data_IF_449065361096
#
_entry.id   IF_449065361096
#
_cell.length_a   1.000
_cell.length_b   1.000
_cell.length_c   1.000
_cell.angle_alpha   90.00
_cell.angle_beta   90.00
_cell.angle_gamma   90.00
#
_symmetry.space_group_name_H-M   'P 1'
#
loop_
_entity.id
_entity.type
_entity.pdbx_description
1 polymer ?
#
# COMPACT_ATOMS: atom_id res chain seq x y z
N UNK A 1 -97.69 -4.46 20.52
CA UNK A 1 -96.38 -2.68 20.75
C UNK A 1 -95.50 -2.96 21.65
N UNK A 2 -94.36 -3.72 21.43
CA UNK A 2 -93.29 -4.11 21.96
C UNK A 2 -92.28 -3.26 21.37
N UNK A 3 -91.47 -2.35 22.16
CA UNK A 3 -90.45 -1.10 21.72
C UNK A 3 -89.15 -2.12 21.95
N UNK A 4 -88.71 -2.21 20.64
CA UNK A 4 -87.52 -3.01 21.08
C UNK A 4 -86.15 -1.63 20.52
N UNK A 5 -85.46 -1.22 21.61
CA UNK A 5 -84.56 -0.05 21.13
C UNK A 5 -83.39 -0.61 21.16
N UNK A 6 -82.70 -0.17 19.74
CA UNK A 6 -81.42 -0.41 19.27
C UNK A 6 -80.11 0.02 20.50
N UNK A 7 -79.17 -1.73 20.73
CA UNK A 7 -78.25 -1.27 21.22
C UNK A 7 -77.45 -0.65 20.56
N UNK A 8 -76.14 0.98 21.44
CA UNK A 8 -75.83 1.48 21.04
C UNK A 8 -74.25 0.55 20.68
N UNK A 9 -73.27 0.42 20.09
CA UNK A 9 -72.17 0.04 19.27
C UNK A 9 -70.94 0.49 20.47
N UNK A 10 -70.93 -0.33 21.68
CA UNK A 10 -69.19 0.12 22.55
C UNK A 10 -68.31 0.94 21.29
N UNK A 11 -67.23 1.86 21.99
CA UNK A 11 -66.07 2.00 21.26
C UNK A 11 -65.01 0.80 21.37
N UNK A 12 -64.46 0.78 20.26
CA UNK A 12 -62.98 -0.28 20.09
C UNK A 12 -62.32 0.44 21.43
N UNK A 13 -61.90 -0.32 22.20
CA UNK A 13 -60.67 -0.58 23.07
C UNK A 13 -59.17 0.45 22.80
N UNK A 14 -58.61 1.22 23.27
CA UNK A 14 -57.65 1.22 22.39
C UNK A 14 -56.66 0.41 22.56
N UNK A 15 -55.79 0.26 21.33
CA UNK A 15 -54.37 -1.10 21.34
C UNK A 15 -53.75 -0.73 22.55
N UNK A 16 -52.99 -0.81 23.24
CA UNK A 16 -51.84 -0.24 23.55
C UNK A 16 -50.34 0.06 22.38
N UNK A 17 -49.76 0.63 22.61
CA UNK A 17 -48.71 1.15 21.90
C UNK A 17 -47.86 0.29 21.32
N UNK A 18 -47.86 -0.40 20.10
CA UNK A 18 -46.76 -1.37 20.08
C UNK A 18 -45.21 -0.70 20.40
N UNK A 19 -44.43 -1.30 21.00
CA UNK A 19 -43.21 -0.78 20.79
C UNK A 19 -42.32 -0.71 19.70
N UNK A 20 -42.12 0.45 19.45
CA UNK A 20 -41.11 0.96 18.35
C UNK A 20 -39.67 0.13 18.51
N UNK A 21 -39.21 0.32 17.72
CA UNK A 21 -37.97 -0.70 17.71
C UNK A 21 -36.87 0.40 17.11
N UNK A 22 -35.95 0.69 18.44
CA UNK A 22 -35.03 1.74 18.74
C UNK A 22 -34.65 2.24 17.15
N UNK A 23 -35.16 3.53 16.64
CA UNK A 23 -34.56 4.58 15.91
C UNK A 23 -32.66 4.78 16.13
N UNK A 24 -32.18 4.60 15.15
CA UNK A 24 -31.03 5.44 15.27
C UNK A 24 -31.22 6.53 14.77
N UNK A 25 -30.68 7.45 15.65
CA UNK A 25 -30.87 8.95 14.98
C UNK A 25 -30.09 9.71 13.87
N UNK A 26 -30.23 9.92 13.20
CA UNK A 26 -29.16 10.57 11.79
C UNK A 26 -28.26 11.08 11.88
N UNK A 27 -28.49 11.74 12.84
CA UNK A 27 -27.33 12.90 13.55
C UNK A 27 -25.93 12.17 14.60
N UNK A 28 -27.02 11.44 15.00
CA UNK A 28 -26.19 10.35 15.76
C UNK A 28 -24.99 9.75 14.82
N UNK A 29 -25.47 8.62 13.73
CA UNK A 29 -24.96 7.72 12.49
C UNK A 29 -23.78 8.88 12.05
N UNK A 30 -23.94 10.32 11.83
CA UNK A 30 -23.04 10.87 10.82
C UNK A 30 -22.03 11.53 11.77
N UNK A 31 -22.51 11.57 12.97
CA UNK A 31 -21.32 11.95 14.25
C UNK A 31 -20.24 10.68 14.16
N UNK A 32 -20.83 9.62 14.31
CA UNK A 32 -20.08 8.04 14.26
C UNK A 32 -19.14 8.40 13.22
N UNK A 33 -19.68 8.06 11.68
CA UNK A 33 -18.68 8.01 10.64
C UNK A 33 -17.86 9.24 10.56
N UNK A 34 -18.18 10.19 11.26
CA UNK A 34 -17.33 11.37 11.11
C UNK A 34 -16.09 11.23 12.21
N UNK A 35 -16.04 11.05 13.01
CA UNK A 35 -15.41 10.14 14.23
C UNK A 35 -14.32 9.25 13.11
N UNK A 36 -15.33 8.19 13.12
CA UNK A 36 -14.87 6.97 12.35
C UNK A 36 -13.55 7.33 10.93
N UNK A 37 -14.18 8.27 10.38
CA UNK A 37 -13.84 8.69 9.32
C UNK A 37 -11.90 9.60 9.52
N UNK A 38 -12.33 10.50 10.58
CA UNK A 38 -11.12 10.75 11.05
C UNK A 38 -9.80 9.65 11.61
N UNK A 39 -10.57 8.95 12.65
CA UNK A 39 -9.58 8.20 13.15
C UNK A 39 -9.14 7.43 12.11
N UNK A 40 -9.88 7.05 11.16
CA UNK A 40 -9.03 6.30 9.51
C UNK A 40 -8.43 7.42 9.19
N UNK A 41 -8.41 8.39 8.83
CA UNK A 41 -7.40 9.34 8.29
C UNK A 41 -6.16 9.54 8.73
N UNK A 42 -6.07 9.29 10.09
CA UNK A 42 -5.00 9.17 10.91
C UNK A 42 -4.34 7.92 11.03
N UNK A 43 -4.69 7.15 10.44
CA UNK A 43 -4.05 5.25 10.23
C UNK A 43 -3.86 5.10 8.51
N UNK A 44 -4.76 6.11 7.93
CA UNK A 44 -3.99 5.67 6.29
C UNK A 44 -2.96 7.16 6.21
N UNK A 45 -3.14 8.17 6.88
CA UNK A 45 -1.30 8.85 6.86
C UNK A 45 -0.25 8.28 7.82
N UNK A 46 -0.85 7.88 9.03
CA UNK A 46 0.37 6.60 9.36
C UNK A 46 0.67 5.82 8.53
N UNK A 47 0.05 4.79 7.48
CA UNK A 47 0.51 3.61 6.37
C UNK A 47 0.85 4.25 5.67
N UNK A 48 0.66 5.77 5.42
CA UNK A 48 0.78 6.34 4.01
C UNK A 48 2.82 7.11 3.77
N UNK A 49 2.83 7.60 5.61
CA UNK A 49 3.83 8.21 5.72
C UNK A 49 5.14 7.54 6.48
N UNK A 50 4.83 6.24 7.17
CA UNK A 50 5.68 5.51 8.42
C UNK A 50 6.37 4.70 7.87
N UNK A 51 7.51 4.29 8.13
CA UNK A 51 8.26 5.18 8.39
C UNK A 51 9.12 6.47 7.52
N UNK A 52 9.22 7.59 8.73
CA UNK A 52 9.02 8.39 8.36
C UNK A 52 10.92 8.89 6.97
N UNK A 53 11.26 10.02 6.14
CA UNK A 53 12.11 9.91 5.79
C UNK A 53 13.70 9.87 6.78
N UNK A 54 13.40 10.25 7.67
CA UNK A 54 14.80 10.37 8.52
C UNK A 54 15.14 8.90 9.45
N UNK A 55 14.10 8.08 9.18
CA UNK A 55 13.96 6.62 9.90
C UNK A 55 14.66 5.61 8.84
N UNK A 56 15.25 6.20 7.37
CA UNK A 56 15.12 5.33 6.88
C UNK A 56 16.55 5.36 6.25
N UNK A 57 17.28 4.44 5.92
CA UNK A 57 18.26 4.03 5.18
C UNK A 57 18.39 4.98 3.59
N UNK A 58 19.01 5.75 3.50
CA UNK A 58 18.97 6.77 1.74
C UNK A 58 19.24 5.24 1.02
N UNK A 59 18.87 4.83 0.29
CA UNK A 59 19.31 3.97 -0.83
C UNK A 59 19.05 4.67 -2.05
N UNK A 60 20.16 4.99 -2.78
CA UNK A 60 20.82 5.58 -4.07
C UNK A 60 21.01 6.92 -3.76
N UNK A 61 20.41 7.79 -4.85
CA UNK A 61 19.87 8.89 -5.34
C UNK A 61 18.94 9.71 -5.85
N UNK A 62 18.37 10.61 -6.27
CA UNK A 62 17.42 11.46 -6.63
C UNK A 62 15.92 11.00 -6.48
N UNK A 63 15.42 10.61 -7.67
CA UNK A 63 14.10 10.17 -6.98
C UNK A 63 13.40 8.50 -7.55
N UNK A 64 12.48 7.91 -7.15
CA UNK A 64 12.26 6.80 -7.52
C UNK A 64 10.73 7.11 -8.26
N UNK A 65 10.73 6.56 -9.07
CA UNK A 65 9.05 6.46 -9.77
C UNK A 65 8.72 4.94 -11.10
N UNK A 66 7.77 4.55 -10.82
CA UNK A 66 7.45 3.53 -11.60
C UNK A 66 6.32 4.11 -12.33
N UNK A 67 6.31 4.08 -13.63
CA UNK A 67 5.17 4.97 -14.44
C UNK A 67 4.30 3.50 -14.97
N UNK A 68 5.24 2.10 -15.45
CA UNK A 68 4.66 1.39 -16.15
C UNK A 68 3.98 0.29 -15.23
N UNK A 69 2.00 -0.01 -15.65
CA UNK A 69 1.63 -0.20 -15.24
C UNK A 69 1.94 -2.16 -15.78
N UNK A 70 2.06 -2.45 -14.47
CA UNK A 70 2.66 -4.05 -14.12
C UNK A 70 1.05 -4.41 -13.76
N UNK A 71 1.36 -5.89 -13.80
CA UNK A 71 0.29 -6.82 -13.55
C UNK A 71 0.48 -7.02 -11.68
N UNK A 72 -0.64 -6.89 -11.45
CA UNK A 72 -1.19 -6.75 -10.20
C UNK A 72 -1.05 -7.76 -9.29
N UNK A 73 0.09 -8.39 -8.09
CA UNK A 73 0.26 -9.28 -7.31
C UNK A 73 -0.63 -9.47 -6.29
N UNK A 74 -2.27 -9.96 -6.63
CA UNK A 74 -3.28 -9.89 -5.31
C UNK A 74 -2.75 -10.87 -4.77
N UNK A 75 -2.70 -12.15 -5.26
CA UNK A 75 -2.45 -13.40 -4.32
C UNK A 75 -1.15 -13.92 -3.45
N UNK A 76 -0.41 -13.11 -4.44
CA UNK A 76 1.74 -13.49 -3.34
C UNK A 76 1.98 -12.13 -3.25
N UNK A 77 1.11 -10.60 -3.37
CA UNK A 77 2.44 -9.80 -2.70
C UNK A 77 1.26 -8.91 -1.52
N UNK A 78 1.85 -9.19 -0.46
CA UNK A 78 1.13 -8.22 0.79
C UNK A 78 0.42 -6.55 0.56
N UNK A 79 1.85 -6.23 -0.51
CA UNK A 79 2.05 -4.76 -0.91
C UNK A 79 1.20 -4.74 -1.65
N UNK A 80 0.53 -5.22 -2.63
CA UNK A 80 -0.71 -4.95 -3.87
C UNK A 80 -2.01 -5.42 -2.85
N UNK A 81 -2.18 -5.99 -1.60
CA UNK A 81 -3.35 -6.42 -1.12
C UNK A 81 -3.52 -5.18 0.19
N UNK A 82 -2.08 -4.37 0.13
CA UNK A 82 -2.28 -3.39 1.39
C UNK A 82 -3.25 -2.10 0.62
N UNK A 83 -2.72 -1.77 -0.49
CA UNK A 83 -2.98 -0.83 -1.20
C UNK A 83 -4.35 -0.82 -1.40
N UNK A 84 -5.34 -1.75 -2.01
CA UNK A 84 -6.48 -1.82 -2.14
C UNK A 84 -6.73 -1.75 -0.67
N UNK A 85 -6.99 -3.06 0.17
CA UNK A 85 -7.44 -2.55 1.64
C UNK A 85 -7.45 -1.10 2.46
N UNK A 86 -6.36 -0.36 1.71
CA UNK A 86 -6.15 0.93 2.88
C UNK A 86 -7.33 1.80 2.39
N UNK A 87 -7.60 1.86 1.66
CA UNK A 87 -8.79 3.12 1.13
C UNK A 87 -10.01 2.77 1.08
N UNK A 88 -10.29 1.31 1.01
CA UNK A 88 -11.46 0.58 1.22
C UNK A 88 -12.36 1.73 2.36
N UNK A 89 -11.89 1.70 3.12
CA UNK A 89 -12.48 2.91 4.38
C UNK A 89 -13.20 4.08 3.99
N UNK A 90 -12.19 4.47 3.14
CA UNK A 90 -12.35 5.67 2.28
C UNK A 90 -13.74 5.87 2.11
N UNK A 91 -13.87 4.84 0.82
CA UNK A 91 -14.80 4.84 0.10
C UNK A 91 -16.25 4.08 0.90
N UNK A 92 -16.08 4.01 1.78
CA UNK A 92 -16.73 3.16 2.61
C UNK A 92 -17.69 4.71 3.41
N UNK A 93 -16.63 5.42 4.33
CA UNK A 93 -16.90 6.44 4.81
C UNK A 93 -17.44 7.86 5.06
N UNK A 94 -16.49 8.29 3.69
CA UNK A 94 -16.61 9.18 2.72
C UNK A 94 -18.45 10.07 2.66
N UNK A 95 -19.29 9.15 1.93
CA UNK A 95 -20.54 9.13 1.60
C UNK A 95 -21.37 9.54 2.83
N UNK A 96 -20.67 9.07 3.95
CA UNK A 96 -21.99 8.79 5.07
C UNK A 96 -21.37 10.21 5.96
N UNK A 97 -20.38 10.82 5.80
CA UNK A 97 -19.96 12.23 6.15
C UNK A 97 -19.87 13.16 5.22
N UNK A 98 -20.05 13.27 4.15
CA UNK A 98 -20.00 14.46 3.16
C UNK A 98 -21.44 14.40 2.26
N UNK A 99 -21.91 15.63 1.93
CA UNK A 99 -22.90 15.50 0.81
C UNK A 99 -23.10 16.00 -0.56
N UNK A 100 -21.79 14.97 -0.87
CA UNK A 100 -21.21 14.91 -2.75
C UNK A 100 -21.70 14.60 -3.45
N UNK A 101 -21.79 15.05 -4.77
CA UNK A 101 -22.57 14.17 -6.05
C UNK A 101 -21.83 12.76 -6.14
N UNK A 102 -22.45 12.07 -6.31
CA UNK A 102 -21.69 10.37 -6.72
C UNK A 102 -20.14 10.95 -8.08
N UNK A 103 -20.89 11.30 -8.80
CA UNK A 103 -19.05 11.78 -9.62
C UNK A 103 -18.28 12.44 -8.90
N UNK A 104 -17.97 13.18 -7.93
CA UNK A 104 -16.87 13.92 -7.05
C UNK A 104 -16.10 12.74 -6.32
N UNK A 105 -17.43 11.76 -5.57
CA UNK A 105 -16.75 10.85 -4.45
C UNK A 105 -15.99 9.67 -5.47
N UNK A 106 -16.31 9.54 -6.52
CA UNK A 106 -15.78 8.85 -7.34
C UNK A 106 -14.17 9.17 -7.87
N UNK A 107 -14.51 10.84 -8.02
CA UNK A 107 -12.84 11.58 -8.31
C UNK A 107 -12.28 11.52 -7.24
N UNK A 108 -12.82 11.97 -5.70
CA UNK A 108 -12.31 11.79 -4.13
C UNK A 108 -11.62 10.39 -4.68
N UNK A 109 -11.89 9.25 -4.90
CA UNK A 109 -11.48 8.25 -4.60
C UNK A 109 -9.62 8.22 -5.71
N UNK A 110 -10.05 9.08 -6.81
CA UNK A 110 -8.67 9.17 -7.40
C UNK A 110 -7.91 10.19 -6.77
N UNK A 111 -8.58 11.12 -6.99
CA UNK A 111 -7.65 11.94 -6.41
C UNK A 111 -6.87 11.79 -5.24
N UNK A 112 -7.42 11.39 -3.64
CA UNK A 112 -6.86 10.68 -2.63
C UNK A 112 -5.62 10.31 -2.58
N UNK A 113 -5.73 9.55 -3.88
CA UNK A 113 -4.77 8.30 -4.32
C UNK A 113 -3.62 9.24 -4.74
N UNK A 114 -3.59 9.82 -5.78
CA UNK A 114 -3.01 10.56 -6.55
C UNK A 114 -1.87 11.48 -5.43
N UNK A 115 -2.86 12.28 -4.32
CA UNK A 115 -2.30 13.18 -3.84
C UNK A 115 -0.94 12.54 -3.17
N UNK A 116 -1.19 11.16 -2.22
CA UNK A 116 -0.36 10.70 -1.42
C UNK A 116 0.96 10.58 -1.72
N UNK A 117 0.60 9.53 -3.58
CA UNK A 117 1.25 9.53 -4.36
C UNK A 117 2.39 10.62 -4.77
N UNK A 118 1.86 11.94 -5.02
CA UNK A 118 2.69 13.35 -5.20
C UNK A 118 3.59 13.91 -4.14
N UNK A 119 2.81 13.53 -2.97
CA UNK A 119 3.10 13.94 -1.85
C UNK A 119 4.82 13.07 -1.72
N UNK A 120 4.52 12.21 -1.75
CA UNK A 120 5.66 11.15 -1.48
C UNK A 120 6.57 11.10 -2.47
N UNK A 121 6.46 11.54 -3.84
CA UNK A 121 7.58 12.04 -4.70
C UNK A 121 8.08 13.42 -4.45
N UNK A 122 7.42 13.95 -3.60
CA UNK A 122 7.80 15.95 -3.51
C UNK A 122 8.52 15.65 -1.98
N UNK A 123 8.53 14.88 -1.33
CA UNK A 123 9.14 14.49 -0.03
C UNK A 123 10.40 13.60 -0.52
N UNK A 124 10.52 12.73 -1.43
CA UNK A 124 12.01 12.26 -2.05
C UNK A 124 12.79 13.16 -2.67
N UNK A 125 12.05 13.76 -3.36
CA UNK A 125 12.79 15.42 -3.99
C UNK A 125 13.37 16.05 -2.90
N UNK A 126 12.81 16.66 -1.94
CA UNK A 126 13.03 17.40 -1.04
C UNK A 126 14.05 16.40 0.14
N UNK A 127 14.03 15.20 0.06
CA UNK A 127 15.37 14.81 0.85
C UNK A 127 16.23 14.41 0.19
N UNK A 128 16.65 14.63 -1.27
CA UNK A 128 17.21 13.91 -2.26
C UNK A 128 17.29 12.30 -2.70
N UNK A 129 16.95 11.78 -1.91
CA UNK A 129 16.61 10.36 -1.96
C UNK A 129 15.72 9.47 -2.05
N UNK A 130 15.09 8.30 -2.77
CA UNK A 130 14.43 7.91 -2.89
C UNK A 130 13.56 7.14 -1.72
N UNK A 131 13.45 7.93 -0.47
CA UNK A 131 11.87 7.81 0.58
C UNK A 131 10.77 6.72 0.35
N UNK A 132 10.52 7.06 -0.58
CA UNK A 132 9.20 6.50 -1.31
C UNK A 132 9.21 6.44 -2.98
N UNK A 133 8.76 5.35 -3.54
CA UNK A 133 8.63 5.49 -5.23
C UNK A 133 7.32 5.86 -5.50
N UNK A 134 7.17 6.62 -6.24
CA UNK A 134 5.70 7.01 -7.02
C UNK A 134 5.40 5.51 -7.86
N UNK A 135 4.31 5.36 -7.75
CA UNK A 135 4.22 3.77 -8.23
C UNK A 135 2.67 3.56 -9.07
N UNK A 136 2.21 3.86 -10.28
CA UNK A 136 1.49 4.10 -10.79
C UNK A 136 0.33 2.81 -10.55
N UNK A 137 1.07 1.47 -10.44
CA UNK A 137 0.17 0.04 -9.54
C UNK A 137 -0.16 0.57 -8.20
N UNK A 138 0.26 1.08 -7.38
CA UNK A 138 0.17 1.90 -5.65
C UNK A 138 -1.34 2.74 -6.19
N UNK A 139 -1.24 3.69 -7.28
CA UNK A 139 -2.34 4.91 -7.89
C UNK A 139 -3.22 3.90 -7.99
N UNK A 140 -3.33 2.76 -9.05
CA UNK A 140 -4.19 2.18 -10.00
C UNK A 140 -5.31 1.39 -8.30
N UNK A 141 -4.83 0.78 -7.81
CA UNK A 141 -4.88 -0.23 -6.43
C UNK A 141 -5.57 0.31 -5.76
N UNK A 142 -4.86 1.42 -5.23
CA UNK A 142 -6.16 2.34 -3.82
C UNK A 142 -6.69 2.72 -4.40
N UNK A 143 -7.53 3.24 -5.55
CA UNK A 143 -8.43 3.71 -6.59
C UNK A 143 -9.12 2.41 -6.49
N UNK A 144 -9.03 1.10 -7.32
CA UNK A 144 -10.04 0.47 -6.81
C UNK A 144 -10.47 0.16 -5.54
N UNK A 145 -9.78 0.13 -4.52
CA UNK A 145 -10.05 -0.28 -3.05
C UNK A 145 -11.31 0.65 -2.81
N UNK A 146 -11.17 2.05 -2.84
CA UNK A 146 -12.02 3.15 -2.87
C UNK A 146 -13.38 2.88 -3.70
N UNK A 147 -13.27 2.54 -5.08
CA UNK A 147 -14.57 2.46 -5.64
C UNK A 147 -15.18 0.92 -5.42
N UNK A 148 -14.62 0.03 -4.70
CA UNK A 148 -14.99 -0.81 -3.74
C UNK A 148 -15.92 -0.79 -2.18
N UNK A 149 -15.41 0.23 -2.14
CA UNK A 149 -15.65 0.59 -0.50
C UNK A 149 -16.98 1.67 -1.33
N UNK A 150 -17.06 2.55 -1.59
CA UNK A 150 -17.87 3.19 -2.50
C UNK A 150 -19.40 2.57 -3.08
N UNK A 151 -18.80 1.89 -4.12
CA UNK A 151 -19.91 0.31 -4.19
C UNK A 151 -20.34 -0.51 -3.17
N UNK A 152 -19.37 -0.73 -2.40
CA UNK A 152 -20.62 -1.91 -1.26
C UNK A 152 -21.18 -0.45 -0.20
N UNK A 153 -21.24 1.03 0.25
CA UNK A 153 -21.83 1.63 0.60
C UNK A 153 -23.04 1.83 -0.32
N UNK A 154 -22.90 2.10 -1.19
CA UNK A 154 -24.38 2.06 -2.22
C UNK A 154 -25.03 1.04 -2.21
N UNK A 155 -24.17 -0.59 -2.24
CA UNK A 155 -24.99 -1.71 -1.99
C UNK A 155 -26.14 -1.44 -0.73
N UNK A 156 -25.52 -1.50 0.34
CA UNK A 156 -25.74 -1.68 1.39
C UNK A 156 -26.44 -0.04 1.80
N UNK A 157 -26.63 0.72 1.40
CA UNK A 157 -27.89 1.85 1.14
C UNK A 157 -29.13 1.31 0.70
N UNK A 158 -29.09 0.71 -0.89
CA UNK A 158 -29.84 0.28 -1.07
C UNK A 158 -30.79 -0.78 -0.69
N UNK A 159 -29.93 -1.87 -0.23
CA UNK A 159 -30.61 -2.95 0.50
C UNK A 159 -31.52 -2.72 1.27
N UNK A 160 -31.10 -1.45 2.72
CA UNK A 160 -31.78 -0.64 3.47
C UNK A 160 -32.87 0.14 3.23
N UNK A 161 -32.63 0.52 2.07
CA UNK A 161 -33.83 1.75 1.52
C UNK A 161 -34.49 1.04 1.14
N UNK A 162 -35.00 0.10 0.03
CA UNK A 162 -35.43 -0.51 -1.05
C UNK A 162 -35.61 0.57 -1.92
N UNK A 163 -34.59 1.32 -2.15
CA UNK A 163 -35.24 2.36 -3.45
C UNK A 163 -35.52 1.27 -4.68
N UNK A 164 -35.70 1.84 -5.64
CA UNK A 164 -35.62 1.18 -7.03
C UNK A 164 -33.99 1.52 -7.77
N UNK A 165 -33.56 0.60 -7.83
CA UNK A 165 -32.08 0.55 -8.67
C UNK A 165 -31.69 1.40 -9.20
N UNK A 166 -30.40 1.83 -8.73
CA UNK A 166 -29.75 3.31 -9.21
C UNK A 166 -29.25 3.34 -10.61
N UNK A 167 -28.96 4.43 -11.67
CA UNK A 167 -28.60 4.23 -12.28
C UNK A 167 -27.71 3.80 -13.32
N UNK A 168 -27.43 2.72 -14.35
CA UNK A 168 -26.91 1.64 -14.42
C UNK A 168 -25.10 2.85 -14.74
N UNK A 169 -25.36 4.15 -14.90
CA UNK A 169 -24.00 4.75 -14.85
C UNK A 169 -23.41 5.05 -13.03
N UNK A 170 -24.29 4.88 -12.62
CA UNK A 170 -23.21 4.45 -10.93
C UNK A 170 -22.88 3.03 -10.56
N UNK A 171 -23.41 2.33 -11.09
CA UNK A 171 -22.95 1.06 -11.25
C UNK A 171 -21.71 0.47 -11.82
N UNK A 172 -21.35 1.59 -12.85
CA UNK A 172 -19.92 1.33 -14.05
C UNK A 172 -18.84 1.38 -12.81
N UNK A 173 -18.32 2.27 -12.06
CA UNK A 173 -17.29 2.33 -11.30
C UNK A 173 -16.54 1.27 -10.65
N UNK A 174 -17.93 0.88 -9.90
CA UNK A 174 -17.54 -0.66 -8.87
C UNK A 174 -17.44 -1.53 -9.44
N UNK A 175 -17.99 -1.92 -10.78
CA UNK A 175 -18.00 -2.92 -11.83
C UNK A 175 -16.89 -3.22 -12.34
N UNK A 176 -16.23 -2.03 -12.65
CA UNK A 176 -14.86 -2.03 -13.53
C UNK A 176 -13.81 -2.08 -12.03
N UNK A 177 -13.80 -1.72 -10.86
CA UNK A 177 -12.83 -1.80 -9.61
C UNK A 177 -13.12 -3.66 -9.21
N UNK A 178 -14.54 -4.31 -9.83
CA UNK A 178 -14.42 -5.69 -9.79
C UNK A 178 -13.64 -6.50 -10.63
N UNK A 179 -14.14 -6.18 -11.98
CA UNK A 179 -13.34 -6.43 -13.26
C UNK A 179 -11.77 -6.42 -12.74
N UNK A 180 -11.18 -5.33 -12.56
CA UNK A 180 -9.87 -4.78 -12.27
C UNK A 180 -9.18 -5.93 -11.07
N UNK A 181 -9.71 -6.34 -9.90
CA UNK A 181 -9.29 -7.74 -9.18
C UNK A 181 -9.45 -8.68 -9.76
N UNK A 182 -10.68 -9.05 -9.98
CA UNK A 182 -10.98 -10.61 -11.32
C UNK A 182 -9.58 -10.57 -12.43
N UNK A 183 -9.33 -9.56 -13.02
CA UNK A 183 -8.12 -9.93 -13.86
C UNK A 183 -7.25 -10.11 -13.24
N UNK A 184 -6.77 -9.11 -12.23
CA UNK A 184 -5.68 -9.41 -11.31
C UNK A 184 -5.37 -10.58 -10.96
N UNK A 185 -6.67 -10.89 -10.29
CA UNK A 185 -6.34 -12.63 -9.65
C UNK A 185 -6.09 -13.46 -10.67
N UNK A 186 -6.70 -13.66 -11.57
CA UNK A 186 -6.69 -14.55 -12.99
C UNK A 186 -5.07 -14.34 -13.48
N UNK A 187 -4.51 -13.31 -13.71
CA UNK A 187 -3.39 -12.57 -13.87
C UNK A 187 -2.21 -13.38 -13.26
N UNK A 188 -2.29 -13.05 -11.80
CA UNK A 188 -1.51 -13.45 -11.10
C UNK A 188 -1.67 -15.42 -10.99
N UNK A 189 -2.61 -16.07 -10.70
CA UNK A 189 -2.82 -17.51 -11.05
C UNK A 189 -2.56 -18.02 -12.44
N UNK A 190 -2.37 -17.57 -13.52
CA UNK A 190 -2.14 -18.21 -14.61
C UNK A 190 -0.48 -17.64 -15.12
N UNK A 191 0.09 -16.93 -14.05
CA UNK A 191 1.69 -16.80 -13.90
C UNK A 191 2.50 -17.75 -13.86
N UNK A 192 3.43 -17.79 -14.41
CA UNK A 192 4.41 -19.07 -13.89
C UNK A 192 4.61 -18.37 -12.47
N UNK A 193 5.09 -19.58 -11.60
CA UNK A 193 5.67 -18.99 -10.24
C UNK A 193 7.15 -17.99 -10.96
N UNK A 194 7.20 -16.64 -10.44
CA UNK A 194 8.42 -16.50 -10.32
C UNK A 194 9.79 -16.99 -9.63
N UNK A 195 10.88 -17.15 -9.93
CA UNK A 195 11.89 -18.12 -9.18
C UNK A 195 12.32 -17.03 -7.71
N UNK A 196 11.75 -17.80 -6.93
CA UNK A 196 11.80 -16.73 -5.46
C UNK A 196 13.63 -17.18 -5.40
N UNK A 197 14.07 -15.81 -5.74
CA UNK A 197 15.32 -15.25 -5.39
C UNK A 197 15.11 -15.76 -3.84
N UNK A 198 16.22 -16.91 -3.52
CA UNK A 198 16.02 -16.81 -2.04
C UNK A 198 16.93 -15.50 -1.13
N UNK A 199 16.58 -14.75 -0.01
CA UNK A 199 17.17 -14.01 0.85
C UNK A 199 18.18 -14.46 1.12
N UNK A 200 19.29 -13.81 0.51
CA UNK A 200 21.07 -14.38 1.21
C UNK A 200 20.82 -14.01 2.39
N UNK A 201 20.03 -13.09 2.89
CA UNK A 201 20.63 -12.61 4.44
C UNK A 201 19.36 -13.75 5.33
N UNK A 202 18.77 -14.23 4.72
CA UNK A 202 17.90 -15.72 5.68
C UNK A 202 18.87 -16.58 5.63
N UNK A 203 19.77 -17.05 4.87
CA UNK A 203 20.59 -18.14 4.76
C UNK A 203 21.59 -18.56 5.39
N UNK A 204 21.96 -19.47 5.49
CA UNK A 204 23.59 -19.38 6.05
C UNK A 204 24.70 -19.08 5.28
N UNK A 205 25.68 -18.35 5.60
CA UNK A 205 27.38 -18.20 4.80
C UNK A 205 27.31 -19.50 4.26
N UNK A 206 27.03 -19.64 2.80
CA UNK A 206 27.42 -20.59 1.82
C UNK A 206 29.32 -20.51 1.72
N UNK A 207 29.81 -20.03 2.17
CA UNK A 207 31.62 -19.59 2.15
C UNK A 207 32.08 -18.49 2.96
N UNK A 208 33.56 -18.34 3.61
CA UNK A 208 33.76 -17.49 4.15
C UNK A 208 33.55 -16.23 3.86
N UNK A 209 32.99 -15.49 5.62
CA UNK A 209 32.36 -13.97 5.77
C UNK A 209 33.77 -13.24 5.04
N UNK A 210 32.87 -12.48 4.40
CA UNK A 210 34.26 -11.06 4.43
C UNK A 210 33.84 -9.80 5.21
N UNK A 211 34.71 -9.53 6.07
CA UNK A 211 34.92 -8.45 6.59
C UNK A 211 34.84 -7.04 6.03
N UNK A 212 33.93 -6.34 6.59
CA UNK A 212 33.74 -4.82 5.76
C UNK A 212 33.86 -4.02 7.51
N UNK A 213 34.36 -2.93 7.05
CA UNK A 213 34.70 -1.48 8.26
C UNK A 213 33.02 -1.32 9.27
N UNK A 214 32.51 -1.20 8.89
CA UNK A 214 31.06 -1.30 9.53
C UNK A 214 30.11 -2.15 9.28
N UNK A 215 30.68 -3.73 9.23
CA UNK A 215 29.67 -4.87 8.82
C UNK A 215 30.63 -5.76 8.43
N UNK A 216 29.64 -6.96 7.79
CA UNK A 216 30.68 -7.98 7.18
C UNK A 216 29.11 -8.98 6.10
N UNK A 217 29.78 -9.43 4.89
CA UNK A 217 28.95 -9.91 3.62
C UNK A 217 30.02 -11.35 3.81
N UNK A 218 28.70 -12.00 2.78
CA UNK A 218 28.69 -13.26 2.32
C UNK A 218 27.79 -13.79 1.45
N UNK A 219 27.81 -14.57 0.57
CA UNK A 219 27.45 -15.42 -0.21
C UNK A 219 26.51 -16.19 0.17
N UNK A 220 24.99 -16.19 -0.26
CA UNK A 220 23.80 -17.42 0.41
C UNK A 220 24.48 -18.55 -1.25
N UNK A 221 23.10 -19.54 -0.80
CA UNK A 221 23.53 -20.75 -1.63
C UNK A 221 23.61 -20.51 -2.99
N UNK A 222 22.51 -20.05 -3.63
CA UNK A 222 22.26 -19.24 -4.87
C UNK A 222 23.48 -18.34 -5.60
N UNK A 223 24.75 -18.26 -4.50
CA UNK A 223 25.39 -16.90 -5.11
C UNK A 223 24.39 -15.55 -4.96
N UNK A 224 23.83 -15.21 -4.40
CA UNK A 224 23.31 -13.58 -3.52
C UNK A 224 24.22 -13.35 -2.91
N UNK A 225 24.56 -12.05 -2.73
CA UNK A 225 25.52 -11.43 -1.55
C UNK A 225 24.35 -10.85 -0.50
N UNK A 226 25.33 -11.31 1.23
CA UNK A 226 23.95 -10.70 1.85
C UNK A 226 24.99 -9.10 2.35
N UNK A 227 24.39 -8.54 2.73
CA UNK A 227 25.83 -6.91 3.12
C UNK A 227 24.76 -7.59 4.87
N UNK A 228 25.55 -7.69 5.56
CA UNK A 228 24.94 -7.19 7.11
C UNK A 228 25.80 -6.24 7.98
N UNK A 229 25.31 -4.67 8.19
CA UNK A 229 25.70 -3.59 8.15
C UNK A 229 24.77 -2.90 9.54
N UNK A 230 25.53 -2.18 10.04
CA UNK A 230 25.22 -1.61 11.82
C UNK A 230 23.83 -1.37 11.52
N UNK A 231 22.97 -0.93 10.52
CA UNK A 231 21.97 -0.47 10.02
C UNK A 231 20.99 -1.29 9.48
N UNK A 232 20.93 -2.75 9.45
CA UNK A 232 20.13 -3.67 9.21
C UNK A 232 21.02 -4.43 7.71
N UNK A 233 19.76 -5.22 7.56
CA UNK A 233 20.66 -6.51 6.09
C UNK A 233 20.33 -6.06 4.97
N UNK A 234 21.25 -5.91 3.77
CA UNK A 234 20.71 -5.77 2.33
C UNK A 234 20.83 -7.60 1.52
N UNK A 235 20.25 -8.03 0.95
CA UNK A 235 20.72 -8.75 -0.09
C UNK A 235 20.83 -8.50 -1.60
N UNK A 236 21.93 -9.10 -2.40
CA UNK A 236 22.46 -8.19 -3.46
C UNK A 236 22.25 -9.67 -4.56
N UNK A 237 21.48 -9.63 -5.68
CA UNK A 237 21.36 -11.14 -6.48
C UNK A 237 22.28 -11.19 -7.59
N UNK A 238 22.83 -12.16 -7.45
CA UNK A 238 23.67 -12.75 -7.94
C UNK A 238 24.34 -12.02 -9.82
N UNK A 239 22.97 -11.32 -10.44
CA UNK A 239 23.46 -10.65 -11.60
C UNK A 239 23.07 -9.16 -11.21
N UNK A 240 23.17 -9.24 -10.35
CA UNK A 240 23.35 -7.30 -10.05
C UNK A 240 24.09 -6.67 -10.94
N UNK A 241 24.09 -5.46 -11.46
CA UNK A 241 25.10 -4.55 -12.13
C UNK A 241 26.03 -3.89 -11.30
N UNK A 242 27.13 -3.44 -11.66
CA UNK A 242 28.54 -3.01 -10.93
C UNK A 242 27.77 -1.24 -9.96
N UNK A 243 27.68 -1.36 -9.01
CA UNK A 243 27.29 -0.23 -8.20
C UNK A 243 27.04 -0.27 -6.82
N UNK A 244 26.33 0.85 -6.11
CA UNK A 244 26.43 0.66 -4.47
C UNK A 244 25.22 0.27 -4.40
N UNK A 245 24.92 -0.78 -3.58
CA UNK A 245 24.02 -1.19 -2.82
C UNK A 245 23.40 -0.74 -1.59
N UNK A 246 24.26 -0.51 -0.96
CA UNK A 246 23.89 0.48 0.55
C UNK A 246 24.89 2.24 0.41
N UNK A 247 24.27 2.90 0.96
CA UNK A 247 24.60 4.27 1.19
C UNK A 247 23.72 4.28 2.46
N UNK A 248 25.00 5.09 3.50
CA UNK A 248 24.74 5.13 4.96
C UNK A 248 25.34 6.48 4.89
N UNK A 249 24.75 7.51 5.49
CA UNK A 249 24.89 8.92 6.08
C UNK A 249 25.38 8.93 7.32
N UNK A 250 25.96 9.47 7.88
CA UNK A 250 26.52 9.45 9.38
C UNK A 250 27.12 10.64 9.51
N UNK A 251 27.54 10.98 10.89
CA UNK A 251 28.26 11.95 11.43
C UNK A 251 29.53 12.27 10.83
N UNK A 252 30.59 11.27 10.53
CA UNK A 252 31.80 11.09 9.98
C UNK A 252 31.93 11.39 8.42
N UNK A 253 30.57 11.16 7.61
CA UNK A 253 30.19 11.34 5.94
C UNK A 253 29.49 10.01 6.07
N UNK A 254 29.29 9.65 4.39
CA UNK A 254 28.98 9.16 3.32
C UNK A 254 29.69 7.39 3.36
N UNK A 255 29.10 6.89 4.28
CA UNK A 255 29.43 5.10 4.07
C UNK A 255 28.47 4.22 2.73
N UNK A 256 29.48 4.24 1.75
CA UNK A 256 28.89 3.19 0.83
C UNK A 256 29.37 2.12 0.43
N UNK A 257 28.51 0.93 0.57
CA UNK A 257 28.83 -0.73 0.23
C UNK A 257 28.12 -0.96 -1.23
N UNK A 258 28.98 -1.68 -2.38
CA UNK A 258 28.52 -1.76 -3.70
C UNK A 258 28.65 -3.80 -3.84
N UNK A 259 28.51 -3.52 -4.92
CA UNK A 259 28.78 -4.82 -5.18
C UNK A 259 29.04 -4.45 -7.17
N UNK A 260 30.32 -5.51 -7.48
CA UNK A 260 30.55 -5.46 -9.39
C UNK A 260 31.24 -6.68 -9.69
N UNK A 261 31.22 -7.39 -10.29
CA UNK A 261 31.48 -8.20 -11.22
C UNK A 261 33.23 -8.03 -11.40
N UNK A 262 33.92 -9.43 -11.41
CA UNK A 262 35.50 -9.49 -11.71
C UNK A 262 35.67 -8.93 -13.29
N UNK A 263 36.35 -8.05 -13.00
CA UNK A 263 37.09 -7.28 -14.29
C UNK A 263 35.73 -5.83 -14.88
N UNK A 264 34.50 -5.56 -14.02
CA UNK A 264 34.27 -4.59 -13.95
C UNK A 264 34.69 -3.25 -13.06
N UNK A 265 34.65 -1.91 -13.77
CA UNK A 265 34.78 -0.48 -13.19
C UNK A 265 33.84 -0.73 -12.29
N UNK A 266 34.47 -0.81 -11.06
CA UNK A 266 33.24 0.33 -9.86
C UNK A 266 34.18 1.54 -9.21
N UNK A 267 32.99 2.16 -9.41
CA UNK A 267 33.07 3.52 -8.32
C UNK A 267 32.34 3.91 -7.45
N UNK A 268 33.16 4.58 -6.35
CA UNK A 268 32.25 5.32 -5.80
C UNK A 268 31.15 6.59 -5.87
N UNK A 269 30.51 7.22 -4.90
CA UNK A 269 29.55 8.18 -5.64
C UNK A 269 30.46 9.60 -6.10
N UNK A 270 31.53 9.68 -5.59
CA UNK A 270 32.49 10.50 -6.43
C UNK A 270 33.30 10.25 -7.41
N UNK A 271 32.85 9.17 -7.92
CA UNK A 271 34.17 8.39 -9.16
C UNK A 271 34.76 8.01 -8.93
N UNK A 272 35.42 8.07 -7.66
CA UNK A 272 37.04 7.56 -7.22
C UNK A 272 36.56 6.07 -7.34
N UNK A 273 37.71 5.35 -7.79
CA UNK A 273 38.05 4.05 -7.90
C UNK A 273 37.87 2.97 -6.50
N UNK A 274 37.51 2.10 -6.74
CA UNK A 274 36.79 1.51 -5.17
C UNK A 274 37.67 0.12 -5.74
N UNK A 275 38.29 -0.12 -3.78
CA UNK A 275 38.52 -1.96 -4.00
C UNK A 275 37.65 -3.31 -3.80
N UNK A 276 37.73 -4.17 -4.61
CA UNK A 276 37.34 -5.41 -4.58
C UNK A 276 37.59 -6.61 -4.20
N UNK A 277 36.29 -6.81 -2.67
CA UNK A 277 36.61 -7.74 -1.83
C UNK A 277 36.01 -9.22 -2.45
N UNK A 278 36.90 -10.18 -2.13
CA UNK A 278 36.09 -11.45 -2.40
C UNK A 278 34.75 -11.78 -1.13
N UNK A 279 33.99 -12.48 -2.41
CA UNK A 279 32.96 -13.01 -0.99
C UNK A 279 32.43 -14.21 -2.14
N UNK A 280 33.00 -15.52 -1.12
CA UNK A 280 33.37 -16.39 -1.09
C UNK A 280 31.77 -17.33 -2.01
N UNK A 281 31.69 -18.14 -2.53
CA UNK A 281 30.38 -18.50 -3.17
C UNK A 281 29.21 -17.24 -4.09
N UNK A 282 30.07 -16.78 -4.14
CA UNK A 282 29.22 -15.13 -5.00
C UNK A 282 29.84 -14.70 -6.59
N UNK A 283 29.51 -15.33 -7.60
CA UNK A 283 29.81 -14.43 -8.59
C UNK A 283 30.26 -13.02 -8.53
N UNK A 284 29.93 -12.46 -7.12
CA UNK A 284 30.00 -10.68 -7.15
C UNK A 284 31.21 -10.56 -6.30
N UNK A 285 31.74 -9.42 -6.32
CA UNK A 285 32.68 -8.73 -5.35
C UNK A 285 32.18 -7.73 -4.33
N UNK A 286 32.98 -7.58 -3.23
CA UNK A 286 32.09 -6.20 -2.44
C UNK A 286 33.08 -4.97 -2.49
N UNK A 287 32.65 -4.11 -2.09
CA UNK A 287 33.75 -3.04 -2.05
C UNK A 287 32.80 -2.17 -1.34
N UNK A 288 33.74 -1.09 -0.09
CA UNK A 288 33.36 -0.05 0.63
C UNK A 288 34.11 1.26 0.29
N UNK A 289 33.56 2.50 0.27
CA UNK A 289 33.91 3.37 0.26
C UNK A 289 33.59 4.39 1.47
N UNK A 290 34.35 5.86 2.10
CA UNK A 290 33.76 6.46 2.60
C UNK A 290 34.13 8.21 2.61
N UNK A 291 33.69 8.53 2.63
CA UNK A 291 34.09 10.04 2.38
C UNK A 291 33.09 10.90 2.48
#
# INVERSE_FOLDING_TARGET
MTDQHPATPHPPTPHPPTPQPPTLHPAAVRRVAAVAFVLYLLVLTAAAFLPLPWQTLARGEGVAYDLALRRPDLLGGWEAQRNVLMTVPFGVLLPLVVRWRYEVLVLACVAVTLVIESVQLLVSLAVGWPWRSFDVNDLLLNTVGGLLGLAATGAVLAVLRRPALPPVRRLVPGALAVALVGWAVVATAAAPAAPVLADACAQRPAGAVTPLSDGEAYAGDDGSVCLVLGGGTAAVPPDSPAGAAVRVQDEDGTWEVGTARPGEEAVDGRGAPVELLEVEGSPLRVWESRW
#
